data_IF_728267114991
#
_entry.id   IF_728267114991
#
_cell.length_a   1.000
_cell.length_b   1.000
_cell.length_c   1.000
_cell.angle_alpha   90.00
_cell.angle_beta   90.00
_cell.angle_gamma   90.00
#
_symmetry.space_group_name_H-M   'P 1'
#
loop_
_entity.id
_entity.type
_entity.pdbx_description
1 polymer ?
#
# COMPACT_ATOMS: atom_id res chain seq x y z
N UNK A 1 10.54 14.40 -6.33
CA UNK A 1 9.29 15.65 -6.23
C UNK A 1 10.07 16.84 -6.10
N UNK A 2 10.48 17.29 -5.99
CA UNK A 2 10.86 18.95 -5.35
C UNK A 2 10.73 20.05 -5.98
N UNK A 3 9.88 20.00 -7.43
CA UNK A 3 9.79 20.98 -7.88
C UNK A 3 8.21 21.93 -7.56
N UNK A 4 7.27 21.25 -7.42
CA UNK A 4 5.77 21.59 -6.60
C UNK A 4 5.63 20.81 -5.16
N UNK A 5 5.11 21.74 -4.62
CA UNK A 5 4.77 20.88 -3.20
C UNK A 5 3.44 20.10 -3.15
N UNK A 6 3.85 18.55 -3.90
CA UNK A 6 2.87 17.97 -3.77
C UNK A 6 1.76 17.14 -2.43
N UNK A 7 1.00 17.21 -2.20
CA UNK A 7 0.50 16.73 -1.06
C UNK A 7 -0.30 15.73 -0.84
N UNK A 8 -0.85 14.72 -1.72
CA UNK A 8 -1.11 13.97 -2.15
C UNK A 8 -0.63 13.10 -3.37
N UNK A 9 -0.51 11.87 -3.42
CA UNK A 9 0.26 10.83 -4.68
C UNK A 9 -0.44 9.57 -4.51
N UNK A 10 -0.28 9.14 -5.35
CA UNK A 10 -0.65 7.53 -6.04
C UNK A 10 -0.14 7.11 -6.87
N UNK A 11 0.61 6.11 -7.19
CA UNK A 11 1.25 5.14 -8.44
C UNK A 11 0.66 4.37 -8.67
N UNK A 12 0.56 3.71 -9.71
CA UNK A 12 -0.48 2.65 -10.21
C UNK A 12 0.47 1.40 -10.94
N UNK A 13 -0.21 0.17 -10.03
CA UNK A 13 0.76 -1.28 -10.14
C UNK A 13 -0.03 -2.25 -11.06
N UNK A 14 0.16 -3.47 -11.73
CA UNK A 14 -0.49 -4.20 -11.76
C UNK A 14 0.14 -5.44 -11.94
N UNK A 15 -0.56 -6.46 -11.38
CA UNK A 15 0.14 -7.88 -10.37
C UNK A 15 -0.65 -8.47 -9.74
N UNK A 16 -1.39 -7.73 -8.67
CA UNK A 16 -2.61 -8.12 -7.62
C UNK A 16 -3.65 -6.62 -7.59
N UNK A 17 -4.08 -6.90 -7.04
CA UNK A 17 -5.56 -6.15 -6.98
C UNK A 17 -5.90 -5.96 -5.76
N UNK A 18 -5.08 -4.77 -5.12
CA UNK A 18 -4.84 -4.50 -3.61
C UNK A 18 -4.53 -3.03 -3.62
N UNK A 19 -4.72 -2.03 -2.31
CA UNK A 19 -4.21 -0.69 -2.34
C UNK A 19 -3.14 -0.51 -1.38
N UNK A 20 -1.70 -0.93 -1.81
CA UNK A 20 -0.73 -0.94 -0.66
C UNK A 20 -0.62 0.59 -0.08
N UNK A 21 -0.02 0.79 1.13
CA UNK A 21 0.13 2.13 1.60
C UNK A 21 1.58 2.09 2.59
N UNK A 22 2.42 2.81 2.71
CA UNK A 22 3.49 2.82 3.27
C UNK A 22 3.57 2.70 4.91
N UNK A 23 4.30 1.92 5.27
CA UNK A 23 6.01 1.73 4.40
C UNK A 23 6.08 0.45 4.30
N UNK A 24 7.00 0.53 2.59
CA UNK A 24 7.19 -0.51 2.26
C UNK A 24 8.17 -1.64 1.87
N UNK A 25 9.07 -0.79 2.99
CA UNK A 25 10.18 -1.55 3.34
C UNK A 25 10.01 -1.91 5.08
N UNK A 26 10.72 -3.26 5.58
CA UNK A 26 10.43 -3.54 6.54
C UNK A 26 11.66 -2.52 7.75
N UNK A 27 11.06 -2.38 8.94
CA UNK A 27 12.14 -1.80 9.89
C UNK A 27 13.33 -2.77 10.41
N UNK A 28 13.14 -3.90 10.29
CA UNK A 28 13.98 -4.76 10.52
C UNK A 28 14.57 -5.81 9.40
N UNK A 29 16.13 -5.25 9.10
CA UNK A 29 16.86 -5.79 7.82
C UNK A 29 16.78 -6.60 7.69
N UNK A 30 15.89 -7.90 7.81
CA UNK A 30 16.28 -9.40 7.40
C UNK A 30 14.94 -9.83 7.85
N UNK A 31 13.89 -9.31 7.86
CA UNK A 31 12.74 -9.79 7.70
C UNK A 31 12.26 -9.15 5.94
N UNK A 32 11.76 -10.12 6.13
CA UNK A 32 10.88 -10.27 4.40
C UNK A 32 9.45 -9.61 4.56
N UNK A 33 8.30 -9.62 6.15
CA UNK A 33 7.43 -9.34 5.59
C UNK A 33 7.34 -8.78 7.58
N UNK A 34 7.09 -7.65 7.61
CA UNK A 34 6.79 -6.87 9.04
C UNK A 34 6.20 -6.04 8.77
N UNK A 35 4.90 -5.86 9.44
CA UNK A 35 4.14 -4.65 9.78
C UNK A 35 5.02 -3.37 10.38
N UNK A 36 5.06 -2.36 9.49
CA UNK A 36 6.47 -1.11 9.58
C UNK A 36 5.21 0.01 9.04
N UNK A 37 4.29 0.36 10.73
CA UNK A 37 3.21 1.95 10.19
C UNK A 37 4.26 2.90 10.66
N UNK A 38 3.78 4.07 9.61
CA UNK A 38 3.96 5.42 9.24
C UNK A 38 3.84 6.16 11.10
N UNK A 39 3.56 7.73 11.19
CA UNK A 39 3.65 8.37 12.28
C UNK A 39 1.42 8.48 11.58
N UNK A 40 1.85 8.46 10.38
CA UNK A 40 0.32 8.94 10.04
C UNK A 40 -0.62 7.51 9.51
N UNK A 41 -0.21 6.70 10.16
CA UNK A 41 -0.71 5.07 9.64
C UNK A 41 -2.62 5.44 9.63
N UNK A 42 -3.03 5.82 10.68
CA UNK A 42 -4.70 5.97 10.39
C UNK A 42 -4.71 6.58 9.22
N UNK A 43 -4.04 8.00 8.40
CA UNK A 43 -4.77 8.37 7.81
C UNK A 43 -4.28 7.67 6.24
N UNK A 44 -3.09 7.09 6.10
CA UNK A 44 -2.91 6.35 5.12
C UNK A 44 -3.64 5.36 4.81
N UNK A 45 -4.19 4.16 5.72
CA UNK A 45 -5.36 3.29 6.22
C UNK A 45 -6.20 4.07 5.54
N UNK A 46 -7.16 4.99 5.55
CA UNK A 46 -8.58 5.45 5.10
C UNK A 46 -7.96 5.73 3.90
N UNK A 47 -7.04 6.33 3.19
CA UNK A 47 -6.75 6.91 2.08
C UNK A 47 -6.96 5.80 1.29
N UNK A 48 -5.99 4.20 1.32
CA UNK A 48 -6.24 3.00 1.05
C UNK A 48 -7.62 2.27 0.90
N UNK A 49 -8.25 2.32 1.75
CA UNK A 49 -9.52 1.81 2.23
C UNK A 49 -10.75 2.90 1.46
N UNK A 50 -10.64 4.54 1.23
CA UNK A 50 -11.95 5.12 0.29
C UNK A 50 -11.27 4.40 -1.08
N UNK A 51 -10.17 4.11 -1.88
CA UNK A 51 -9.97 4.15 -3.01
C UNK A 51 -10.39 2.42 -3.60
N UNK A 52 -10.30 1.59 -2.17
CA UNK A 52 -10.71 -0.08 -2.39
C UNK A 52 -12.00 -0.23 -2.55
N UNK A 53 -12.57 0.81 -1.44
CA UNK A 53 -14.00 0.51 -1.08
C UNK A 53 -14.86 1.24 -2.59
N UNK A 54 -13.84 2.33 -3.65
CA UNK A 54 -14.84 2.79 -4.41
C UNK A 54 -14.37 1.96 -5.80
N UNK A 55 -13.45 1.65 -6.02
CA UNK A 55 -13.31 0.25 -7.04
C UNK A 55 -13.89 -0.83 -6.80
N UNK A 56 -14.95 -0.70 -8.02
CA UNK A 56 -16.13 -1.64 -7.93
C UNK A 56 -15.22 -3.08 -8.05
N UNK A 57 -14.40 -3.55 -8.89
CA UNK A 57 -13.30 -4.62 -9.38
C UNK A 57 -12.71 -5.08 -8.14
N UNK A 58 -12.28 -3.96 -6.86
CA UNK A 58 -11.85 -4.22 -5.59
C UNK A 58 -12.85 -4.98 -4.79
N UNK A 59 -14.09 -4.12 -4.64
CA UNK A 59 -15.18 -4.48 -3.82
C UNK A 59 -15.93 -5.22 -3.85
N UNK A 60 -16.06 -5.74 -4.90
CA UNK A 60 -16.72 -7.07 -5.46
C UNK A 60 -16.07 -8.40 -5.31
N UNK A 61 -17.39 -9.11 -3.98
CA UNK A 61 -17.00 -10.60 -3.11
C UNK A 61 -16.56 -11.81 -4.11
N UNK A 62 -16.91 -11.70 -5.53
CA UNK A 62 -16.72 -12.94 -6.33
C UNK A 62 -15.82 -12.76 -7.55
N UNK A 63 -15.07 -11.84 -7.12
CA UNK A 63 -13.79 -11.85 -8.01
C UNK A 63 -12.84 -12.99 -7.72
N UNK A 64 -11.96 -13.57 -8.63
CA UNK A 64 -11.02 -14.68 -8.18
C UNK A 64 -9.82 -13.93 -8.20
N UNK A 65 -8.90 -14.60 -7.59
CA UNK A 65 -7.24 -14.01 -6.70
C UNK A 65 -6.76 -14.15 -7.85
N UNK A 66 -5.60 -12.90 -8.09
CA UNK A 66 -4.52 -12.48 -9.09
C UNK A 66 -3.63 -13.70 -8.92
N UNK A 67 -2.77 -14.01 -7.87
CA UNK A 67 -2.09 -14.90 -7.84
C UNK A 67 -2.52 -15.57 -6.10
N UNK A 68 -1.88 -15.66 -4.94
CA UNK A 68 -1.88 -16.32 -3.87
C UNK A 68 -2.08 -16.08 -2.73
N UNK A 69 -1.98 -14.21 -2.60
CA UNK A 69 -2.74 -13.86 -1.77
C UNK A 69 -4.82 -13.46 -1.82
N UNK A 70 -5.08 -13.18 -0.45
CA UNK A 70 -6.42 -13.22 -1.14
C UNK A 70 -6.50 -11.59 0.15
N UNK A 71 -6.55 -10.22 -0.09
CA UNK A 71 -6.58 -9.29 -0.15
C UNK A 71 -7.87 -8.96 0.71
N UNK A 72 -8.99 -9.49 -0.31
CA UNK A 72 -10.95 -9.26 0.09
C UNK A 72 -10.40 -9.45 1.79
N UNK A 73 -10.15 -10.77 2.84
CA UNK A 73 -9.93 -10.70 3.85
C UNK A 73 -9.44 -9.56 4.70
N UNK A 74 -8.56 -8.90 4.54
CA UNK A 74 -7.93 -7.73 4.78
C UNK A 74 -9.01 -6.06 4.20
N UNK A 75 -9.59 -6.37 3.64
CA UNK A 75 -10.56 -5.11 2.80
C UNK A 75 -10.06 -4.12 1.60
N UNK A 76 -9.55 -5.56 0.87
CA UNK A 76 -8.23 -4.88 -0.47
C UNK A 76 -6.87 -3.96 -0.21
N UNK A 77 -6.47 -3.29 1.23
CA UNK A 77 -5.64 -2.82 1.51
C UNK A 77 -4.69 -3.33 2.66
N UNK A 78 -3.55 -3.05 1.88
CA UNK A 78 -2.07 -3.72 2.78
C UNK A 78 -1.10 -2.75 3.51
N UNK A 79 -0.61 -2.91 4.00
CA UNK A 79 0.97 -2.12 4.60
C UNK A 79 2.16 -2.53 3.26
N UNK A 80 2.42 -1.97 3.03
CA UNK A 80 3.77 -2.53 2.18
C UNK A 80 4.40 -3.37 2.51
N UNK A 81 4.97 -3.12 4.03
CA UNK A 81 6.18 -3.96 4.28
C UNK A 81 5.48 -5.16 4.92
N UNK A 82 4.52 -5.19 5.42
CA UNK A 82 3.53 -6.22 5.70
C UNK A 82 3.46 -7.44 4.73
N UNK A 83 3.14 -7.31 3.67
CA UNK A 83 2.57 -7.44 1.95
C UNK A 83 4.18 -8.41 1.63
N UNK A 84 5.31 -7.72 1.73
CA UNK A 84 6.80 -7.77 1.32
C UNK A 84 7.46 -6.92 1.21
N UNK A 85 9.01 -6.93 1.73
CA UNK A 85 9.75 -5.97 1.86
C UNK A 85 10.32 -5.50 0.08
N UNK A 86 9.72 -3.65 0.42
CA UNK A 86 10.79 -2.97 -0.88
C UNK A 86 11.66 -2.04 -0.57
N UNK A 87 12.78 -2.34 -0.43
CA UNK A 87 13.60 -0.76 -0.58
C UNK A 87 13.51 -0.35 -1.54
N UNK A 88 13.87 1.16 -1.10
CA UNK A 88 13.90 2.14 -2.48
C UNK A 88 12.60 2.00 -2.84
N UNK A 89 11.36 2.03 -2.35
CA UNK A 89 10.11 2.57 -3.40
C UNK A 89 9.84 4.02 -3.16
N UNK A 90 9.10 4.29 -4.26
CA UNK A 90 8.52 5.91 -4.57
C UNK A 90 7.78 6.39 -3.55
N UNK A 91 6.92 5.36 -2.92
CA UNK A 91 5.97 5.56 -2.21
C UNK A 91 6.78 6.13 -0.48
N UNK A 92 7.81 5.18 0.15
CA UNK A 92 8.79 5.89 1.01
C UNK A 92 9.39 6.74 0.71
N UNK A 93 10.12 7.07 -0.56
CA UNK A 93 10.59 8.23 -1.28
C UNK A 93 9.73 9.14 -0.53
N UNK A 94 8.40 9.27 -1.38
CA UNK A 94 7.54 10.46 -1.64
C UNK A 94 7.12 10.75 0.34
N UNK A 95 6.90 9.82 1.08
CA UNK A 95 6.53 10.20 2.19
C UNK A 95 7.82 10.94 2.85
N UNK A 96 9.35 10.37 3.15
CA UNK A 96 9.92 10.58 3.76
C UNK A 96 10.75 12.18 3.32
N UNK A 97 10.49 12.66 1.86
CA UNK A 97 11.62 13.34 1.22
C UNK A 97 11.04 14.48 0.45
N UNK A 98 9.32 14.35 0.99
CA UNK A 98 8.73 15.73 0.32
C UNK A 98 7.78 16.26 1.36
#
# INVERSE_FOLDING_TARGET
MQRYPFVLSANLHGGELVVTYPFDMTRTYWKAQELTPTPDDGVFRWLATVYAASNLAMASGERRRCHYDDFMRFGNVVNGASWHTVAGSMNDFSYLHT
#
